data_IF_922034861695
#
_entry.id   IF_922034861695
#
_cell.length_a   1.000
_cell.length_b   1.000
_cell.length_c   1.000
_cell.angle_alpha   90.00
_cell.angle_beta   90.00
_cell.angle_gamma   90.00
#
_symmetry.space_group_name_H-M   'P 1'
#
loop_
_entity.id
_entity.type
_entity.pdbx_description
1 polymer ?
#
# COMPACT_ATOMS: atom_id res chain seq x y z
N UNK A 1 -23.66 11.67 -12.14
CA UNK A 1 -23.39 12.75 -12.80
C UNK A 1 -23.51 13.38 -11.26
N UNK A 2 -22.08 13.54 -10.84
CA UNK A 2 -21.95 14.34 -9.36
C UNK A 2 -21.45 15.87 -10.18
N UNK A 3 -22.39 17.11 -10.02
CA UNK A 3 -22.49 18.39 -10.13
C UNK A 3 -21.46 18.86 -8.71
N UNK A 4 -20.02 18.69 -8.96
CA UNK A 4 -18.98 19.38 -7.73
C UNK A 4 -19.84 21.12 -8.37
N UNK A 5 -20.57 21.80 -6.76
CA UNK A 5 -21.14 23.10 -7.14
C UNK A 5 -19.81 24.51 -7.14
N UNK A 6 -18.49 23.91 -7.29
CA UNK A 6 -17.43 24.62 -8.07
C UNK A 6 -17.69 25.49 -9.45
N UNK A 7 -18.92 25.25 -10.04
CA UNK A 7 -19.26 25.64 -11.40
C UNK A 7 -20.45 26.80 -11.50
N UNK A 8 -21.02 27.11 -9.97
CA UNK A 8 -21.52 27.98 -9.25
C UNK A 8 -21.33 29.26 -9.27
N UNK A 9 -21.13 30.14 -10.15
CA UNK A 9 -20.74 31.98 -10.11
C UNK A 9 -20.62 32.64 -9.24
N UNK A 10 -20.32 32.63 -8.10
CA UNK A 10 -20.24 33.11 -6.67
C UNK A 10 -21.02 34.53 -6.76
N UNK A 11 -22.12 34.37 -6.38
CA UNK A 11 -22.97 35.56 -6.52
C UNK A 11 -22.97 36.77 -5.13
N UNK A 12 -22.03 36.05 -4.27
CA UNK A 12 -21.70 36.95 -3.25
C UNK A 12 -19.49 36.88 -3.25
N UNK A 13 -18.74 37.26 -3.97
CA UNK A 13 -17.57 37.15 -3.64
C UNK A 13 -16.83 38.01 -1.90
N UNK A 14 -17.20 39.13 -1.61
CA UNK A 14 -17.28 39.73 -0.46
C UNK A 14 -17.46 38.51 0.72
N UNK A 15 -18.57 37.59 0.67
CA UNK A 15 -19.23 37.02 1.79
C UNK A 15 -18.46 36.07 2.21
N UNK A 16 -18.41 35.15 0.67
CA UNK A 16 -17.40 34.38 0.47
C UNK A 16 -16.18 34.93 1.38
N UNK A 17 -15.26 35.33 0.67
CA UNK A 17 -14.07 35.72 1.56
C UNK A 17 -13.93 36.14 2.76
N UNK A 18 -15.10 36.72 3.49
CA UNK A 18 -15.41 37.36 4.76
C UNK A 18 -15.65 35.66 5.48
N UNK A 19 -16.09 34.58 4.99
CA UNK A 19 -15.79 33.53 5.59
C UNK A 19 -14.73 32.60 5.76
N UNK A 20 -13.78 32.45 4.75
CA UNK A 20 -12.65 32.20 4.18
C UNK A 20 -11.62 32.38 5.15
N UNK A 21 -11.57 33.99 5.30
CA UNK A 21 -10.78 34.78 6.22
C UNK A 21 -11.04 34.82 7.86
N UNK A 22 -12.51 34.54 8.20
CA UNK A 22 -12.59 34.12 9.75
C UNK A 22 -12.10 32.66 9.48
N UNK A 23 -12.22 32.04 8.52
CA UNK A 23 -12.03 30.21 8.99
C UNK A 23 -10.30 30.10 9.00
N UNK A 24 -9.65 31.03 8.05
CA UNK A 24 -8.19 31.39 8.53
C UNK A 24 -7.77 31.61 9.74
N UNK A 25 -8.32 32.71 10.27
CA UNK A 25 -7.93 33.34 11.42
C UNK A 25 -8.21 32.43 12.56
N UNK A 26 -9.52 31.43 12.38
CA UNK A 26 -9.29 30.46 13.73
C UNK A 26 -8.13 29.36 13.61
N UNK A 27 -7.98 28.78 12.32
CA UNK A 27 -6.64 28.16 12.35
C UNK A 27 -5.02 28.59 12.46
N UNK A 28 -5.20 30.07 12.27
CA UNK A 28 -4.21 30.92 13.13
C UNK A 28 -3.82 30.68 14.70
N UNK A 29 -5.23 31.48 15.19
CA UNK A 29 -4.79 31.55 16.60
C UNK A 29 -5.20 30.41 17.16
N UNK A 30 -6.65 29.89 17.23
CA UNK A 30 -6.90 29.05 17.97
C UNK A 30 -6.52 27.33 17.28
N UNK A 31 -6.25 27.19 15.88
CA UNK A 31 -5.77 25.95 15.61
C UNK A 31 -6.70 24.92 14.82
N UNK A 32 -6.02 23.70 14.46
CA UNK A 32 -6.98 22.12 13.27
C UNK A 32 -8.07 22.04 14.06
N UNK A 33 -8.07 21.82 15.28
CA UNK A 33 -8.91 20.89 16.16
C UNK A 33 -10.09 21.70 16.30
N UNK A 34 -9.91 23.12 16.14
CA UNK A 34 -11.21 23.76 16.57
C UNK A 34 -11.77 24.68 15.31
N UNK A 35 -10.68 24.61 14.08
CA UNK A 35 -11.64 25.04 13.02
C UNK A 35 -12.21 23.56 12.66
N UNK A 36 -11.59 22.45 12.55
CA UNK A 36 -12.83 21.44 12.76
C UNK A 36 -13.80 21.24 13.28
N UNK A 37 -13.59 21.28 14.57
CA UNK A 37 -15.01 21.49 15.24
C UNK A 37 -16.14 22.45 14.78
N UNK A 38 -16.02 23.98 14.64
CA UNK A 38 -16.33 24.77 13.68
C UNK A 38 -17.20 23.94 12.62
N UNK A 39 -16.11 23.70 11.19
CA UNK A 39 -16.75 23.06 10.40
C UNK A 39 -17.90 22.17 10.65
N UNK A 40 -17.46 21.10 11.49
CA UNK A 40 -18.61 19.87 12.13
C UNK A 40 -19.90 20.38 12.44
N UNK A 41 -19.97 21.61 13.53
CA UNK A 41 -21.29 22.07 13.58
C UNK A 41 -22.10 23.26 12.80
N UNK A 42 -21.01 23.36 11.84
CA UNK A 42 -21.80 24.24 10.82
C UNK A 42 -23.01 23.43 9.63
N UNK A 43 -22.26 22.17 9.97
CA UNK A 43 -22.86 20.63 8.92
C UNK A 43 -23.58 20.09 9.45
N UNK A 44 -23.30 20.01 10.79
CA UNK A 44 -24.79 19.38 11.19
C UNK A 44 -25.52 20.67 11.54
N UNK A 45 -25.61 22.05 12.00
CA UNK A 45 -26.36 22.83 11.36
C UNK A 45 -27.51 22.92 10.26
N UNK A 46 -26.66 23.04 9.01
CA UNK A 46 -27.11 22.83 7.54
C UNK A 46 -27.83 22.11 7.40
N UNK A 47 -27.55 20.21 7.95
CA UNK A 47 -28.20 19.27 7.74
C UNK A 47 -29.40 19.34 8.31
N UNK A 48 -29.51 20.15 10.00
CA UNK A 48 -30.76 20.21 10.89
C UNK A 48 -31.92 20.71 10.00
N UNK A 49 -31.36 21.59 9.19
CA UNK A 49 -32.42 22.33 8.54
C UNK A 49 -32.55 21.98 7.13
N UNK A 50 -32.91 20.41 6.83
CA UNK A 50 -33.12 20.26 5.71
C UNK A 50 -32.46 20.63 4.18
N UNK A 51 -31.25 21.18 4.07
CA UNK A 51 -30.41 21.65 2.97
C UNK A 51 -29.70 20.69 2.92
N UNK A 52 -29.55 19.58 1.64
CA UNK A 52 -28.80 18.75 1.62
C UNK A 52 -27.42 19.06 1.16
N UNK A 53 -26.32 18.78 2.35
CA UNK A 53 -25.12 19.10 1.74
C UNK A 53 -24.71 17.69 1.36
N UNK A 54 -23.92 17.44 0.26
CA UNK A 54 -23.87 15.65 -0.26
C UNK A 54 -21.96 15.84 0.69
N UNK A 55 -22.10 14.68 1.21
CA UNK A 55 -21.29 14.50 2.41
C UNK A 55 -20.03 14.18 1.40
N UNK A 56 -19.16 14.61 0.91
CA UNK A 56 -17.54 13.98 0.25
C UNK A 56 -16.86 13.53 1.34
N UNK A 57 -16.74 12.80 2.20
CA UNK A 57 -16.36 12.11 2.72
C UNK A 57 -14.41 12.01 2.02
N UNK A 58 -14.39 13.25 1.41
CA UNK A 58 -13.06 12.96 0.61
C UNK A 58 -12.25 14.24 0.55
N UNK A 59 -10.89 14.07 1.01
CA UNK A 59 -9.47 14.72 0.93
C UNK A 59 -9.49 15.46 -0.68
N UNK A 60 -8.73 16.34 -0.58
CA UNK A 60 -7.90 16.95 -1.22
C UNK A 60 -7.38 15.91 -2.02
N UNK A 61 -7.75 15.96 -3.53
CA UNK A 61 -6.82 15.31 -4.02
C UNK A 61 -4.74 16.07 -4.56
N UNK A 62 -4.51 15.49 -2.55
CA UNK A 62 -3.17 16.31 -2.20
C UNK A 62 -2.47 15.37 -1.63
N UNK A 63 -1.19 15.11 -1.42
CA UNK A 63 -0.38 14.68 0.20
C UNK A 63 -1.38 14.63 1.13
N UNK A 64 -1.77 13.69 2.28
CA UNK A 64 -2.33 13.78 3.24
C UNK A 64 -1.15 14.58 4.13
N UNK A 65 0.12 14.13 4.39
CA UNK A 65 1.31 14.69 4.76
C UNK A 65 1.44 16.37 4.08
N UNK A 66 1.69 17.32 4.60
CA UNK A 66 2.26 18.48 3.72
C UNK A 66 3.51 18.39 4.05
N UNK A 67 4.22 19.52 3.34
CA UNK A 67 5.82 19.28 3.26
C UNK A 67 6.14 19.92 4.33
N UNK A 68 5.69 20.70 5.15
CA UNK A 68 6.28 21.17 6.78
C UNK A 68 5.99 20.69 7.63
N UNK A 69 5.24 19.14 7.71
CA UNK A 69 5.09 18.15 8.53
C UNK A 69 5.76 16.59 8.37
N UNK A 70 6.63 16.78 6.69
CA UNK A 70 7.30 15.51 6.15
C UNK A 70 9.08 15.48 7.28
N UNK A 71 9.05 14.37 7.81
CA UNK A 71 9.90 13.99 8.01
C UNK A 71 11.12 13.94 6.83
N UNK A 72 12.08 13.98 7.32
CA UNK A 72 13.13 13.91 6.55
C UNK A 72 14.10 12.42 6.49
N UNK A 73 13.83 11.95 5.26
CA UNK A 73 14.09 10.38 5.17
C UNK A 73 16.08 10.03 5.95
N UNK A 74 16.31 9.68 7.07
CA UNK A 74 17.53 8.82 7.17
C UNK A 74 18.33 8.24 6.50
N UNK A 75 18.09 7.77 5.30
CA UNK A 75 19.00 7.17 3.63
C UNK A 75 19.33 8.10 3.61
N UNK A 76 20.69 7.61 2.55
CA UNK A 76 21.55 8.24 1.20
C UNK A 76 20.78 7.96 0.49
N UNK A 77 19.86 9.14 -0.47
CA UNK A 77 19.40 8.74 -1.34
C UNK A 77 19.76 8.82 -2.76
N UNK A 78 21.33 9.26 -2.70
CA UNK A 78 22.05 8.73 -3.97
C UNK A 78 22.68 7.06 -3.74
N UNK A 79 22.81 6.45 -3.36
CA UNK A 79 23.12 5.06 -2.98
C UNK A 79 21.55 4.23 -2.82
N UNK A 80 20.68 4.47 -2.20
CA UNK A 80 19.40 4.14 -2.71
C UNK A 80 19.24 4.07 -3.49
N UNK A 81 19.20 5.03 -4.57
CA UNK A 81 18.88 5.07 -6.08
C UNK A 81 19.49 4.06 -6.91
N UNK A 82 20.86 4.11 -6.76
CA UNK A 82 21.52 3.31 -7.42
C UNK A 82 21.42 1.86 -7.24
N UNK A 83 21.36 1.19 -5.94
CA UNK A 83 21.19 0.27 -5.41
C UNK A 83 19.81 -0.40 -5.90
N UNK A 84 18.78 0.50 -6.11
CA UNK A 84 17.51 0.29 -6.15
C UNK A 84 17.14 0.12 -8.30
N UNK A 85 18.28 0.82 -8.87
CA UNK A 85 18.46 0.34 -10.64
C UNK A 85 18.59 -0.52 -10.71
N UNK A 86 20.20 -1.31 -10.14
CA UNK A 86 20.81 -2.25 -9.71
C UNK A 86 19.24 -3.69 -10.24
N UNK A 87 18.65 -3.53 -8.42
CA UNK A 87 17.46 -4.30 -8.82
C UNK A 87 16.49 -3.90 -9.85
N UNK A 88 15.74 -3.08 -10.04
CA UNK A 88 15.25 -3.39 -10.98
C UNK A 88 15.83 -3.44 -12.10
N UNK A 89 17.26 -3.26 -12.59
CA UNK A 89 17.28 -4.17 -14.23
C UNK A 89 17.11 -5.67 -13.85
N UNK A 90 17.87 -6.62 -12.58
CA UNK A 90 18.03 -7.76 -12.21
C UNK A 90 16.63 -8.41 -12.99
N UNK A 91 15.97 -7.28 -11.87
CA UNK A 91 14.07 -8.28 -12.04
C UNK A 91 13.60 -8.29 -13.55
N UNK A 92 13.73 -7.46 -14.54
CA UNK A 92 13.99 -7.18 -15.77
C UNK A 92 14.76 -8.12 -16.11
N UNK A 93 15.87 -8.59 -16.56
CA UNK A 93 16.94 -9.58 -16.90
C UNK A 93 16.21 -9.99 -16.52
N UNK A 94 16.12 -11.19 -15.62
CA UNK A 94 15.44 -12.80 -15.30
C UNK A 94 14.24 -13.04 -16.30
N UNK A 95 12.83 -11.63 -15.73
CA UNK A 95 12.14 -12.07 -16.79
C UNK A 95 12.04 -12.21 -18.26
N UNK A 96 13.11 -11.68 -18.54
CA UNK A 96 13.63 -11.16 -19.85
C UNK A 96 14.21 -12.66 -20.58
N UNK A 97 15.21 -13.02 -19.88
CA UNK A 97 15.90 -14.44 -19.02
C UNK A 97 14.84 -15.88 -20.30
N UNK A 98 13.64 -15.46 -18.92
CA UNK A 98 12.81 -16.75 -18.87
C UNK A 98 12.23 -16.61 -19.85
N UNK A 99 11.48 -15.51 -20.70
CA UNK A 99 10.82 -15.32 -21.96
C UNK A 99 11.64 -15.60 -23.17
N UNK A 100 13.01 -16.01 -22.88
CA UNK A 100 14.11 -16.58 -24.23
C UNK A 100 13.99 -18.10 -24.20
N UNK A 101 13.16 -18.60 -22.92
CA UNK A 101 13.29 -20.42 -23.02
C UNK A 101 11.78 -20.90 -24.04
N UNK A 102 11.71 -19.67 -24.32
CA UNK A 102 10.07 -20.47 -25.51
C UNK A 102 9.56 -21.65 -24.44
N UNK A 103 9.36 -21.61 -23.47
CA UNK A 103 8.27 -22.62 -22.07
C UNK A 103 7.24 -21.56 -21.63
N UNK A 104 6.72 -20.70 -22.36
CA UNK A 104 5.73 -20.19 -21.74
C UNK A 104 5.60 -19.34 -20.44
N UNK A 105 6.77 -19.47 -20.10
CA UNK A 105 7.05 -19.39 -18.55
C UNK A 105 5.92 -17.93 -17.62
N UNK A 106 6.19 -16.94 -18.73
CA UNK A 106 5.69 -15.70 -18.23
C UNK A 106 6.21 -15.16 -17.25
N UNK A 107 5.89 -13.63 -16.87
CA UNK A 107 6.42 -12.82 -15.83
C UNK A 107 6.30 -11.41 -16.02
N UNK A 108 5.90 -10.60 -14.75
CA UNK A 108 5.84 -9.36 -14.97
C UNK A 108 6.92 -8.19 -14.83
N UNK A 109 6.80 -7.34 -15.84
CA UNK A 109 8.27 -6.88 -15.28
C UNK A 109 7.53 -5.23 -14.86
N UNK A 110 6.49 -4.58 -15.33
CA UNK A 110 5.92 -3.30 -15.10
C UNK A 110 4.86 -3.15 -13.92
N UNK A 111 4.43 -4.15 -13.33
CA UNK A 111 3.88 -3.98 -11.42
C UNK A 111 5.04 -3.93 -10.80
N UNK A 112 6.35 -4.31 -10.60
CA UNK A 112 7.41 -3.86 -9.48
C UNK A 112 8.15 -3.14 -9.97
N UNK A 113 7.84 -2.48 -11.03
CA UNK A 113 8.39 -1.02 -11.93
C UNK A 113 7.85 0.48 -11.30
N UNK A 114 6.77 -0.09 -10.96
CA UNK A 114 6.00 1.03 -10.20
C UNK A 114 5.65 1.22 -8.97
N UNK A 115 6.38 0.00 -8.08
CA UNK A 115 6.08 -0.31 -6.69
C UNK A 115 7.33 -0.44 -6.41
N UNK A 116 8.61 -0.55 -6.94
CA UNK A 116 9.59 -0.66 -6.08
C UNK A 116 10.33 0.36 -5.95
N UNK A 117 10.20 1.37 -5.32
CA UNK A 117 10.42 2.35 -4.60
C UNK A 117 9.70 2.19 -2.98
N UNK A 118 8.45 1.98 -3.37
CA UNK A 118 7.61 1.36 -1.78
C UNK A 118 8.69 0.53 -1.29
N UNK A 119 8.77 -0.79 -2.12
CA UNK A 119 9.63 -1.84 -1.41
C UNK A 119 11.26 -1.72 -0.89
N UNK A 120 11.64 -0.60 -2.00
CA UNK A 120 13.30 -0.44 -1.31
C UNK A 120 12.94 0.49 0.08
N UNK A 121 12.07 1.59 0.31
CA UNK A 121 11.89 1.90 1.38
C UNK A 121 11.70 1.52 2.45
N UNK A 122 10.74 0.58 2.10
CA UNK A 122 10.42 -0.69 2.98
C UNK A 122 11.16 -1.21 3.54
N UNK A 123 12.11 -1.78 3.18
CA UNK A 123 13.52 -2.48 3.40
C UNK A 123 14.45 -1.96 4.05
N UNK A 124 14.86 -0.80 3.18
CA UNK A 124 16.10 -0.36 4.12
C UNK A 124 15.49 1.23 5.40
N UNK A 125 14.19 1.14 6.18
CA UNK A 125 14.08 1.94 6.51
C UNK A 125 12.96 1.41 7.68
N UNK A 126 11.64 0.30 7.35
CA UNK A 126 10.88 -0.19 8.24
C UNK A 126 11.09 -1.14 8.48
N UNK A 127 11.34 -2.26 7.92
CA UNK A 127 11.29 -3.78 7.76
C UNK A 127 12.45 -4.53 8.48
N UNK A 128 11.53 -5.09 9.83
CA UNK A 128 12.68 -6.08 10.82
C UNK A 128 12.30 -7.23 10.63
N UNK A 129 13.61 -8.40 10.30
CA UNK A 129 13.69 -9.24 10.33
C UNK A 129 13.47 -9.98 11.60
N UNK A 130 12.91 -11.03 11.70
CA UNK A 130 13.28 -11.72 13.41
C UNK A 130 14.50 -11.85 13.70
N UNK A 131 15.06 -11.67 14.63
CA UNK A 131 16.10 -11.59 15.21
C UNK A 131 15.90 -12.16 16.72
N UNK A 132 16.93 -13.42 17.10
CA UNK A 132 16.06 -14.25 18.77
C UNK A 132 15.14 -14.35 18.83
N UNK A 133 14.60 -13.96 19.67
CA UNK A 133 13.25 -13.85 19.73
C UNK A 133 12.06 -13.00 19.55
N UNK A 134 12.61 -12.03 18.66
CA UNK A 134 11.67 -11.33 18.26
C UNK A 134 11.11 -11.90 16.74
N UNK A 135 10.45 -11.91 16.42
CA UNK A 135 9.77 -12.80 15.15
C UNK A 135 9.58 -11.69 13.85
N UNK A 136 10.22 -10.19 14.08
CA UNK A 136 10.01 -9.23 12.86
C UNK A 136 8.65 -8.98 12.25
N UNK A 137 8.66 -8.22 11.01
CA UNK A 137 8.00 -7.99 10.35
C UNK A 137 6.90 -9.52 9.40
N UNK A 138 5.53 -9.20 9.53
CA UNK A 138 5.08 -10.18 8.20
C UNK A 138 4.91 -8.73 6.63
N UNK A 139 5.42 -9.39 5.83
CA UNK A 139 5.14 -8.75 4.33
C UNK A 139 4.70 -9.29 3.52
N UNK A 140 3.42 -9.13 3.43
CA UNK A 140 2.52 -9.65 1.83
C UNK A 140 2.98 -8.96 0.84
N UNK A 141 3.39 -9.38 -0.02
CA UNK A 141 4.11 -8.72 -1.47
C UNK A 141 3.16 -9.45 -2.50
N UNK A 142 2.71 -8.40 -3.45
CA UNK A 142 2.35 -8.31 -4.53
C UNK A 142 1.98 -9.35 -5.35
N UNK A 143 1.85 -10.21 -6.11
CA UNK A 143 2.48 -11.49 -6.77
C UNK A 143 3.29 -11.08 -7.80
N UNK A 144 2.82 -10.66 -8.65
CA UNK A 144 3.58 -9.83 -9.55
C UNK A 144 4.55 -9.01 -9.53
N UNK A 145 4.62 -8.67 -8.27
CA UNK A 145 5.85 -8.33 -8.01
C UNK A 145 7.07 -8.96 -7.35
N UNK A 146 6.60 -9.70 -7.43
CA UNK A 146 7.57 -11.29 -7.20
C UNK A 146 9.29 -10.88 -7.71
N UNK A 147 9.42 -10.76 -9.07
CA UNK A 147 10.87 -10.74 -10.00
C UNK A 147 11.87 -9.44 -9.11
N UNK A 148 10.75 -8.51 -8.20
CA UNK A 148 11.91 -7.82 -7.72
C UNK A 148 12.50 -8.04 -6.68
N UNK A 149 12.10 -9.45 -5.73
CA UNK A 149 12.42 -9.47 -4.71
C UNK A 149 13.27 -10.72 -4.62
N UNK A 150 13.56 -11.59 -5.97
CA UNK A 150 14.38 -12.29 -6.58
C UNK A 150 15.63 -11.52 -6.36
N UNK A 151 15.00 -9.77 -7.29
CA UNK A 151 16.31 -9.61 -8.01
C UNK A 151 17.02 -8.75 -6.63
N UNK A 152 16.83 -8.68 -5.29
CA UNK A 152 17.12 -7.88 -4.06
C UNK A 152 18.02 -9.10 -3.73
N UNK A 153 17.27 -10.57 -3.27
CA UNK A 153 17.98 -11.24 -2.80
C UNK A 153 18.91 -11.94 -3.52
N UNK A 154 19.20 -11.54 -4.78
CA UNK A 154 20.36 -11.80 -5.49
C UNK A 154 21.38 -10.55 -5.22
N UNK A 155 21.22 -9.71 -5.04
CA UNK A 155 21.76 -8.24 -4.70
C UNK A 155 23.01 -8.49 -3.56
N UNK A 156 21.77 -9.05 -2.49
CA UNK A 156 22.37 -9.19 -1.22
C UNK A 156 23.22 -11.08 -1.34
N UNK A 157 23.15 -11.32 -2.02
CA UNK A 157 23.96 -12.62 -2.09
C UNK A 157 23.25 -14.10 -1.25
N UNK A 158 21.80 -13.86 -1.49
CA UNK A 158 21.05 -14.64 -0.51
C UNK A 158 20.07 -15.92 -2.31
N UNK A 159 20.53 -15.43 -3.15
CA UNK A 159 20.12 -16.38 -4.69
C UNK A 159 21.39 -16.38 -5.36
N UNK A 160 21.46 -16.67 -5.84
CA UNK A 160 22.69 -17.19 -6.77
C UNK A 160 22.15 -17.32 -8.12
N UNK A 161 22.95 -16.86 -9.15
CA UNK A 161 22.77 -16.97 -10.91
C UNK A 161 22.03 -17.81 -11.48
N UNK A 162 22.10 -19.35 -11.34
CA UNK A 162 21.75 -20.47 -11.29
C UNK A 162 20.35 -20.27 -11.24
N UNK A 163 20.15 -20.22 -9.59
CA UNK A 163 18.94 -19.94 -8.92
C UNK A 163 17.90 -19.14 -10.16
N UNK A 164 18.40 -17.52 -10.17
CA UNK A 164 17.45 -16.67 -10.84
C UNK A 164 16.99 -17.26 -12.38
N UNK A 165 18.22 -17.75 -12.73
CA UNK A 165 17.95 -18.29 -14.61
C UNK A 165 17.00 -19.50 -14.20
N UNK A 166 16.57 -20.30 -13.48
CA UNK A 166 15.44 -21.10 -13.15
C UNK A 166 14.05 -20.42 -13.12
N UNK A 167 14.20 -18.87 -12.41
CA UNK A 167 12.56 -18.27 -12.62
C UNK A 167 11.57 -18.81 -13.53
N UNK A 168 10.46 -19.56 -12.47
CA UNK A 168 9.57 -20.17 -12.68
C UNK A 168 9.64 -21.90 -13.42
N UNK A 169 10.75 -22.51 -12.95
CA UNK A 169 11.09 -23.64 -13.44
C UNK A 169 11.40 -24.59 -12.42
N UNK A 170 10.49 -25.15 -11.47
CA UNK A 170 10.71 -25.94 -10.26
C UNK A 170 10.47 -26.97 -10.01
N UNK A 171 10.16 -28.25 -11.42
CA UNK A 171 10.25 -29.53 -11.75
C UNK A 171 11.44 -29.94 -11.07
N UNK A 172 12.91 -29.52 -11.33
CA UNK A 172 13.71 -30.31 -10.75
C UNK A 172 14.84 -30.25 -9.41
N UNK A 173 13.95 -29.63 -8.60
CA UNK A 173 13.91 -29.31 -6.97
C UNK A 173 15.06 -28.51 -6.85
N UNK A 174 16.03 -27.71 -8.20
CA UNK A 174 17.60 -27.08 -8.06
C UNK A 174 16.64 -25.66 -8.83
N UNK A 175 15.30 -25.67 -8.89
CA UNK A 175 14.87 -24.11 -9.77
C UNK A 175 14.25 -23.24 -8.55
N UNK A 176 14.51 -22.10 -8.25
CA UNK A 176 14.17 -21.07 -7.16
C UNK A 176 12.62 -20.88 -7.42
N UNK A 177 11.50 -21.26 -6.85
CA UNK A 177 10.61 -20.74 -6.05
C UNK A 177 10.01 -19.86 -7.06
N UNK A 178 8.88 -20.40 -8.12
CA UNK A 178 7.88 -19.16 -8.02
C UNK A 178 6.62 -19.95 -7.35
N UNK A 179 6.49 -19.27 -6.46
CA UNK A 179 5.34 -19.15 -5.69
C UNK A 179 3.92 -19.21 -6.57
N UNK A 180 3.02 -20.43 -7.11
CA UNK A 180 1.90 -20.52 -7.02
C UNK A 180 1.43 -21.31 -5.32
N UNK A 181 0.14 -20.93 -4.97
CA UNK A 181 -0.56 -21.41 -3.95
C UNK A 181 0.21 -21.48 -2.36
N UNK A 182 -0.55 -21.74 -1.29
CA UNK A 182 0.40 -22.42 0.12
C UNK A 182 0.40 -23.85 -0.13
N UNK A 183 2.24 -24.32 -0.05
CA UNK A 183 2.51 -25.43 0.06
C UNK A 183 3.04 -25.69 1.61
N UNK A 184 2.19 -26.47 2.44
CA UNK A 184 2.32 -26.63 3.63
C UNK A 184 4.27 -27.00 4.44
N UNK A 185 5.03 -27.23 3.33
CA UNK A 185 6.85 -27.47 3.28
C UNK A 185 7.05 -26.11 3.50
N UNK A 186 6.47 -25.03 3.09
CA UNK A 186 7.64 -23.63 2.84
C UNK A 186 8.63 -23.32 3.50
N UNK A 187 9.56 -24.06 4.00
CA UNK A 187 10.84 -24.14 4.64
C UNK A 187 12.15 -22.86 4.00
N UNK A 188 11.68 -23.13 2.65
CA UNK A 188 12.41 -22.24 1.87
C UNK A 188 12.17 -21.11 1.38
N UNK A 189 11.32 -20.07 2.25
CA UNK A 189 10.98 -18.76 1.67
C UNK A 189 10.60 -18.13 2.86
N UNK A 190 11.95 -18.14 3.45
CA UNK A 190 12.72 -17.00 4.46
C UNK A 190 13.65 -17.10 3.50
N UNK A 191 14.35 -15.86 2.71
CA UNK A 191 15.18 -15.31 2.71
C UNK A 191 15.84 -14.82 3.26
N UNK A 192 17.09 -14.84 3.69
CA UNK A 192 17.79 -14.56 5.05
C UNK A 192 17.74 -13.23 6.14
N UNK A 193 16.93 -12.40 5.91
CA UNK A 193 16.38 -11.59 6.76
C UNK A 193 14.79 -12.71 6.95
N UNK A 194 15.08 -13.35 8.37
CA UNK A 194 13.92 -14.47 8.54
C UNK A 194 12.13 -13.19 8.81
N UNK A 195 11.98 -13.32 7.24
CA UNK A 195 10.08 -12.75 7.07
C UNK A 195 9.32 -13.92 7.29
N UNK A 196 9.52 -14.36 8.36
CA UNK A 196 8.36 -15.18 8.33
C UNK A 196 7.25 -14.66 7.20
N UNK A 197 6.65 -15.50 5.91
CA UNK A 197 5.51 -14.40 5.15
C UNK A 197 5.61 -14.92 4.25
N UNK A 198 7.16 -14.87 3.42
CA UNK A 198 6.86 -15.02 1.99
C UNK A 198 5.91 -16.42 1.31
N UNK A 199 6.32 -17.45 2.38
CA UNK A 199 5.42 -18.88 1.80
C UNK A 199 4.12 -18.28 2.53
N UNK A 200 3.37 -17.22 2.31
CA UNK A 200 1.91 -16.62 2.52
C UNK A 200 2.00 -15.52 1.66
N UNK A 201 3.30 -14.92 1.41
CA UNK A 201 2.66 -13.30 0.44
C UNK A 201 2.66 -14.01 -0.77
N UNK A 202 2.33 -14.96 -1.86
CA UNK A 202 2.25 -14.62 -3.22
C UNK A 202 1.02 -15.52 -3.90
N UNK A 203 -0.51 -15.48 -3.01
CA UNK A 203 -1.31 -16.00 -3.74
C UNK A 203 -1.37 -15.08 -5.02
N UNK A 204 -1.53 -15.16 -6.48
CA UNK A 204 -1.74 -14.58 -7.56
C UNK A 204 -3.43 -14.15 -7.36
N UNK A 205 -4.16 -14.14 -6.35
CA UNK A 205 -5.05 -13.56 -5.95
C UNK A 205 -4.93 -13.44 -4.06
N UNK A 206 -4.14 -12.15 -4.09
CA UNK A 206 -4.28 -11.73 -2.39
C UNK A 206 -5.54 -11.11 -1.81
N UNK A 207 -6.81 -10.95 -2.78
CA UNK A 207 -7.92 -11.02 -1.49
C UNK A 207 -8.50 -12.14 -1.56
N UNK A 208 -7.99 -13.58 -1.66
CA UNK A 208 -8.38 -14.87 -0.95
C UNK A 208 -7.63 -14.88 0.40
N UNK A 209 -6.58 -14.14 0.52
CA UNK A 209 -5.72 -13.95 1.40
C UNK A 209 -6.38 -13.59 2.80
N UNK A 210 -7.01 -12.57 2.36
CA UNK A 210 -7.18 -11.46 3.26
C UNK A 210 -7.74 -11.98 4.56
N UNK A 211 -8.56 -13.16 5.31
CA UNK A 211 -9.00 -13.87 6.00
C UNK A 211 -7.91 -14.11 6.91
N UNK A 212 -7.04 -14.66 6.56
CA UNK A 212 -5.57 -14.76 6.75
C UNK A 212 -5.13 -13.96 7.46
N UNK A 213 -4.40 -13.24 6.77
CA UNK A 213 -3.67 -11.69 7.09
C UNK A 213 -4.53 -11.17 8.13
N UNK A 214 -5.95 -11.11 8.55
CA UNK A 214 -6.22 -10.25 9.61
C UNK A 214 -6.31 -11.22 10.20
N UNK A 215 -6.65 -12.67 10.55
CA UNK A 215 -6.09 -13.66 11.27
C UNK A 215 -4.81 -13.15 12.02
N UNK A 216 -3.49 -13.51 11.22
CA UNK A 216 -2.18 -13.16 11.75
C UNK A 216 -1.94 -11.56 12.78
N UNK A 217 -2.96 -10.84 11.98
CA UNK A 217 -2.60 -9.37 12.56
C UNK A 217 -3.21 -9.21 13.95
N UNK A 218 -4.37 -9.81 13.86
CA UNK A 218 -5.43 -10.07 15.10
C UNK A 218 -4.48 -11.00 16.59
N UNK A 219 -4.00 -11.68 15.91
CA UNK A 219 -2.90 -12.98 16.57
C UNK A 219 -2.25 -11.78 17.44
N UNK A 220 -1.33 -11.29 16.62
CA UNK A 220 -0.27 -10.13 17.06
C UNK A 220 -0.53 -9.09 17.64
N UNK A 221 -1.91 -8.93 17.76
CA UNK A 221 -2.23 -7.81 17.91
C UNK A 221 -1.86 -7.10 19.73
N UNK A 222 -1.86 -8.27 21.19
CA UNK A 222 -1.31 -8.24 21.75
C UNK A 222 0.14 -8.53 22.26
N UNK A 223 1.27 -8.90 21.27
CA UNK A 223 2.06 -9.53 21.55
C UNK A 223 3.38 -8.71 21.17
N UNK A 224 3.30 -7.80 20.37
CA UNK A 224 4.84 -8.07 19.26
C UNK A 224 4.53 -6.39 19.13
N UNK A 225 5.77 -5.69 18.83
CA UNK A 225 6.16 -4.56 18.41
C UNK A 225 6.19 -5.48 16.63
N UNK A 226 5.67 -5.65 16.24
CA UNK A 226 5.52 -6.65 14.88
C UNK A 226 4.07 -5.78 13.94
N UNK A 227 4.55 -5.41 12.71
CA UNK A 227 3.32 -4.93 11.80
C UNK A 227 3.48 -5.79 11.05
N UNK A 228 1.90 -5.81 10.51
CA UNK A 228 1.66 -6.92 9.30
C UNK A 228 1.61 -6.05 8.03
N UNK A 229 2.14 -5.78 6.80
CA UNK A 229 2.18 -4.79 5.77
C UNK A 229 1.50 -5.84 4.44
N UNK A 230 1.07 -5.36 4.07
CA UNK A 230 0.16 -5.67 2.79
C UNK A 230 0.64 -4.87 1.24
N UNK A 231 0.74 -5.91 0.67
CA UNK A 231 0.70 -4.44 -0.80
C UNK A 231 -0.07 -5.26 -1.70
N UNK A 232 -0.52 -4.14 -2.23
CA UNK A 232 -1.91 -4.64 -3.62
C UNK A 232 -1.55 -3.46 -4.47
N UNK A 233 -2.31 -3.95 -5.54
CA UNK A 233 -2.90 -3.49 -6.78
C UNK A 233 -4.36 -2.03 -6.47
N UNK A 234 -4.46 -1.08 -7.17
CA UNK A 234 -5.58 -0.37 -7.19
C UNK A 234 -6.36 -1.80 -7.87
N UNK A 235 -6.63 -1.67 -9.14
CA UNK A 235 -6.99 -3.27 -9.51
C UNK A 235 -7.73 -4.32 -8.33
N UNK A 236 -7.02 -4.80 -7.58
CA UNK A 236 -7.05 -5.61 -6.28
C UNK A 236 -7.99 -5.11 -5.55
N UNK A 237 -8.09 -4.39 -5.48
CA UNK A 237 -9.01 -3.42 -4.60
C UNK A 237 -10.39 -3.19 -5.02
N UNK A 238 -11.03 -3.90 -5.64
CA UNK A 238 -12.14 -3.85 -6.97
C UNK A 238 -12.96 -5.14 -6.02
N UNK A 239 -12.25 -6.25 -5.69
CA UNK A 239 -12.66 -7.14 -5.19
C UNK A 239 -13.28 -7.16 -4.04
N UNK A 240 -14.74 -7.96 -3.95
CA UNK A 240 -15.47 -8.17 -2.61
C UNK A 240 -14.60 -8.37 -1.26
N UNK A 241 -13.79 -9.42 -1.32
CA UNK A 241 -12.63 -9.59 -0.33
C UNK A 241 -12.43 -8.74 0.34
N UNK A 242 -11.35 -7.87 -0.68
CA UNK A 242 -10.86 -6.74 -0.56
C UNK A 242 -11.49 -5.42 0.32
N UNK A 243 -12.46 -4.91 0.12
CA UNK A 243 -13.17 -4.15 0.76
C UNK A 243 -13.56 -4.99 2.10
N UNK A 244 -14.47 -5.85 2.37
CA UNK A 244 -14.96 -6.82 3.41
C UNK A 244 -14.26 -6.60 4.30
N UNK A 245 -12.46 -7.04 4.19
CA UNK A 245 -11.56 -6.62 4.94
C UNK A 245 -11.20 -5.90 5.96
N UNK A 246 -11.45 -4.73 5.07
CA UNK A 246 -10.43 -3.35 5.59
C UNK A 246 -11.81 -2.92 6.51
N UNK A 247 -12.79 -3.08 6.29
CA UNK A 247 -13.97 -2.99 7.31
C UNK A 247 -14.14 -3.30 8.52
N UNK A 248 -13.20 -4.81 8.63
CA UNK A 248 -13.20 -5.60 9.62
C UNK A 248 -11.87 -5.09 10.39
N UNK A 249 -10.80 -4.84 10.04
CA UNK A 249 -9.52 -4.45 10.64
C UNK A 249 -10.18 -2.96 11.15
N UNK A 250 -11.08 -1.91 10.57
CA UNK A 250 -11.76 -1.01 11.15
C UNK A 250 -12.49 -1.23 12.41
N UNK A 251 -12.97 -2.16 12.66
CA UNK A 251 -13.88 -2.23 13.57
C UNK A 251 -12.83 -2.99 14.91
N UNK A 252 -12.04 -3.55 14.45
CA UNK A 252 -11.27 -4.37 15.79
C UNK A 252 -9.87 -3.15 16.07
N UNK A 253 -10.13 -2.11 15.22
CA UNK A 253 -8.88 -1.75 16.22
C UNK A 253 -7.35 -2.24 15.29
N UNK A 254 -7.06 -2.94 14.45
CA UNK A 254 -5.77 -3.46 14.05
C UNK A 254 -4.74 -2.22 13.94
N UNK A 255 -4.32 -1.42 14.54
CA UNK A 255 -3.14 -0.70 14.62
C UNK A 255 -1.80 -1.37 14.16
N UNK A 256 -1.60 -2.71 13.82
CA UNK A 256 -0.34 -3.19 13.44
C UNK A 256 -0.25 -3.68 12.06
N UNK A 257 -1.42 -3.29 11.45
CA UNK A 257 -2.18 -3.54 10.05
C UNK A 257 -1.57 -2.58 9.28
N UNK A 258 -0.80 -2.48 8.29
CA UNK A 258 -0.77 -1.26 7.60
C UNK A 258 -0.75 -2.13 5.65
N UNK A 259 -1.76 -1.48 5.20
CA UNK A 259 -1.94 -1.60 3.49
C UNK A 259 -0.87 -0.59 2.76
N UNK A 260 -0.34 -0.44 2.26
CA UNK A 260 0.35 0.10 0.86
C UNK A 260 -0.35 -0.46 -1.03
N UNK A 261 -1.24 0.28 -1.07
CA UNK A 261 -2.19 0.00 -2.36
C UNK A 261 -1.15 1.08 -3.37
N UNK A 262 -0.62 0.37 -4.05
CA UNK A 262 -0.03 1.24 -5.38
C UNK A 262 -1.12 1.62 -6.63
N UNK A 263 -0.95 2.40 -6.46
CA UNK A 263 -1.69 3.26 -7.40
C UNK A 263 -1.60 3.59 -8.63
N UNK A 264 -1.31 2.75 -9.43
CA UNK A 264 -0.61 2.80 -10.45
C UNK A 264 -1.75 3.79 -11.87
N UNK A 265 -3.50 3.37 -11.37
CA UNK A 265 -4.16 3.67 -12.06
C UNK A 265 -4.65 2.91 -13.37
N UNK A 266 -3.78 1.72 -13.57
CA UNK A 266 -4.64 0.63 -14.23
C UNK A 266 -4.68 -0.70 -14.08
N UNK A 267 -5.02 -1.96 -14.90
CA UNK A 267 -5.72 -3.39 -14.38
C UNK A 267 -4.80 -3.38 -15.95
N UNK A 268 -4.64 -5.23 -15.73
CA UNK A 268 -4.21 -5.57 -16.60
C UNK A 268 -4.74 -5.26 -18.55
N UNK A 269 -6.11 -5.01 -18.40
CA UNK A 269 -6.96 -4.78 -19.61
C UNK A 269 -7.43 -3.43 -19.77
N UNK A 270 -7.01 -2.46 -19.23
CA UNK A 270 -7.00 -0.74 -19.15
C UNK A 270 -6.98 -0.20 -17.91
N UNK A 271 -7.52 1.27 -18.32
CA UNK A 271 -7.45 1.54 -16.96
C UNK A 271 -8.55 1.69 -15.44
N UNK A 272 -8.36 1.37 -14.32
CA UNK A 272 -8.94 1.05 -12.99
C UNK A 272 -10.28 2.00 -13.25
N UNK A 273 -11.60 1.44 -14.08
CA UNK A 273 -12.52 2.50 -13.52
C UNK A 273 -12.67 3.46 -12.61
N UNK A 274 -12.66 2.99 -11.30
CA UNK A 274 -12.64 3.12 -9.97
C UNK A 274 -12.06 4.32 -9.08
N UNK A 275 -10.24 4.63 -9.53
CA UNK A 275 -9.57 4.75 -9.41
C UNK A 275 -9.87 6.69 -8.97
N UNK A 276 -10.26 7.71 -10.06
CA UNK A 276 -10.51 8.86 -10.03
C UNK A 276 -11.66 9.06 -8.32
N UNK A 277 -12.18 8.19 -8.02
CA UNK A 277 -13.41 7.95 -7.07
C UNK A 277 -12.88 7.43 -5.59
N UNK A 278 -11.92 6.10 -6.07
CA UNK A 278 -11.39 5.01 -5.06
C UNK A 278 -10.55 5.71 -4.19
N UNK A 279 -9.70 6.30 -4.86
CA UNK A 279 -8.75 7.13 -3.92
C UNK A 279 -9.16 7.84 -2.62
N UNK A 280 -10.34 8.72 -3.45
CA UNK A 280 -10.73 9.52 -2.50
C UNK A 280 -11.95 8.86 -1.10
N UNK A 281 -12.44 7.55 -1.77
CA UNK A 281 -13.23 6.60 -0.57
C UNK A 281 -12.29 6.23 0.17
N UNK A 282 -11.53 5.53 -0.25
CA UNK A 282 -10.46 4.72 0.88
C UNK A 282 -9.88 5.67 1.70
N UNK A 283 -9.57 6.48 1.49
CA UNK A 283 -9.52 7.98 2.61
C UNK A 283 -10.11 7.85 3.65
N UNK A 284 -11.64 7.77 2.81
CA UNK A 284 -12.72 8.37 3.40
C UNK A 284 -13.16 6.54 5.22
N UNK A 285 -12.16 5.85 4.25
CA UNK A 285 -12.67 4.53 5.26
C UNK A 285 -11.31 4.88 6.46
N UNK A 286 -10.18 5.44 5.96
CA UNK A 286 -8.95 4.97 7.13
C UNK A 286 -9.25 6.25 8.02
N UNK A 287 -9.50 7.78 7.47
CA UNK A 287 -9.96 8.66 8.35
C UNK A 287 -10.71 8.23 9.19
N UNK A 288 -12.30 7.45 9.20
CA UNK A 288 -12.54 7.87 10.49
C UNK A 288 -12.05 6.61 11.60
N UNK A 289 -10.61 6.56 11.61
CA UNK A 289 -10.58 6.23 13.38
C UNK A 289 -9.07 6.31 13.41
N UNK A 290 -8.36 7.83 12.44
CA UNK A 290 -7.38 7.81 13.13
C UNK A 290 -7.54 9.24 13.93
N UNK A 291 -7.53 8.72 15.04
CA UNK A 291 -7.59 9.66 16.34
C UNK A 291 -6.19 8.82 16.92
N UNK A 292 -5.09 10.12 16.82
CA UNK A 292 -3.98 9.89 17.61
C UNK A 292 -2.98 8.56 17.24
N UNK A 293 -2.09 8.73 16.51
CA UNK A 293 -0.80 7.93 17.00
C UNK A 293 0.39 9.11 17.61
#
# INVERSE_FOLDING_TARGET
MSQTYNDVRDTDPVETQEWLDALSSVLQHEGEERAHFLLENLVKYTRRRGVHLPFDATTAYLNTIPVGKEQKSPGNHELEHRIRSIIRWNAAAMVLRAGKKDLELGGHIASFQSAATLYDVGFNHFWHAKNGDEEGDLVFVQGHSAPGIYARAFVEGRLNEEQLDKFRQEADGDGTVVLSAPAPDARFLAIPHRIHGLGYALSGDLPSAFPEIFGFARLEQNQSTRKVWVFCGDGEMDEPESQGAISLAAREGLDNLIFVINCNLQRLDGPCAATAKSFRNWKAISVARAGTC
#
